data_IF_277264135614
#
_entry.id   IF_277264135614
#
_cell.length_a   1.000
_cell.length_b   1.000
_cell.length_c   1.000
_cell.angle_alpha   90.00
_cell.angle_beta   90.00
_cell.angle_gamma   90.00
#
_symmetry.space_group_name_H-M   'P 1'
#
loop_
_entity.id
_entity.type
_entity.pdbx_description
1 polymer ?
#
# COMPACT_ATOMS: atom_id res chain seq x y z
N UNK A 1 7.32 -1.39 -9.80
CA UNK A 1 6.81 -0.61 -9.65
C UNK A 1 6.93 0.60 -9.22
N UNK A 2 6.22 2.09 -9.04
CA UNK A 2 6.81 3.31 -8.93
C UNK A 2 6.76 3.27 -7.17
N UNK A 3 7.60 3.89 -6.30
CA UNK A 3 8.05 4.57 -4.73
C UNK A 3 7.30 5.68 -5.33
N UNK A 4 6.14 5.46 -4.17
CA UNK A 4 5.33 6.80 -3.95
C UNK A 4 5.36 7.50 -2.49
N UNK A 5 5.65 5.89 -1.52
CA UNK A 5 5.10 6.35 -0.14
C UNK A 5 6.59 5.57 0.74
N UNK A 6 6.67 6.53 1.95
CA UNK A 6 7.58 5.85 2.51
C UNK A 6 6.79 5.78 4.23
N UNK A 7 6.72 4.72 4.63
CA UNK A 7 5.82 4.69 6.24
C UNK A 7 6.68 4.03 7.17
N UNK A 8 7.13 5.00 8.14
CA UNK A 8 7.91 4.66 8.82
C UNK A 8 7.60 4.72 10.48
N UNK A 9 7.97 3.34 11.07
CA UNK A 9 7.80 3.50 12.41
C UNK A 9 8.27 4.49 13.44
N UNK A 10 8.61 5.02 14.46
CA UNK A 10 8.66 6.41 15.06
C UNK A 10 9.62 5.23 16.07
N UNK A 11 9.28 5.08 17.29
CA UNK A 11 10.40 4.56 18.18
C UNK A 11 10.78 3.15 17.93
N UNK A 12 11.77 3.21 18.39
CA UNK A 12 12.93 1.59 17.72
C UNK A 12 13.11 1.58 16.35
N UNK A 13 12.43 2.20 16.01
CA UNK A 13 12.79 2.31 13.65
C UNK A 13 13.53 3.48 13.71
N UNK A 14 13.05 4.48 13.78
CA UNK A 14 13.81 6.25 13.07
C UNK A 14 14.38 6.68 14.72
N UNK A 15 13.88 6.37 15.88
CA UNK A 15 14.12 7.10 17.15
C UNK A 15 14.77 5.98 18.05
N UNK A 16 15.44 6.81 19.13
CA UNK A 16 16.34 6.28 20.19
C UNK A 16 16.02 6.39 21.57
N UNK A 17 15.14 6.09 22.39
CA UNK A 17 14.98 7.07 23.57
C UNK A 17 13.63 8.33 23.53
N UNK A 18 13.06 8.22 21.87
CA UNK A 18 12.29 9.16 21.95
C UNK A 18 12.81 10.06 21.16
N UNK A 19 14.01 10.21 21.04
CA UNK A 19 14.97 11.42 19.73
C UNK A 19 15.04 10.80 18.61
N UNK A 20 14.56 11.60 17.31
CA UNK A 20 15.00 11.15 15.97
C UNK A 20 16.36 11.28 15.21
N UNK A 21 16.66 10.60 15.11
CA UNK A 21 18.32 10.40 14.98
C UNK A 21 18.24 11.42 13.46
N UNK A 22 19.64 12.11 13.50
CA UNK A 22 19.88 13.09 13.03
C UNK A 22 19.79 12.93 11.08
N UNK A 23 20.56 11.63 11.15
CA UNK A 23 21.04 11.29 9.76
C UNK A 23 18.99 10.55 9.31
N UNK A 24 18.86 10.19 9.73
CA UNK A 24 17.41 9.90 9.28
C UNK A 24 16.49 10.73 9.00
N UNK A 25 16.76 11.81 9.77
CA UNK A 25 15.54 13.41 9.48
C UNK A 25 16.13 13.87 8.33
N UNK A 26 17.39 14.14 7.50
CA UNK A 26 17.85 14.25 6.75
C UNK A 26 17.55 13.08 5.43
N UNK A 27 17.51 12.12 5.88
CA UNK A 27 17.39 11.07 4.23
C UNK A 27 15.29 11.20 4.47
N UNK A 28 14.69 11.55 4.94
CA UNK A 28 13.26 11.60 5.16
C UNK A 28 12.93 12.90 4.25
N UNK A 29 13.78 14.19 4.19
CA UNK A 29 13.69 15.64 3.76
C UNK A 29 14.36 15.44 2.26
N UNK A 30 15.59 14.24 2.06
CA UNK A 30 15.97 13.61 0.79
C UNK A 30 14.88 13.04 0.07
N UNK A 31 13.97 12.47 0.58
CA UNK A 31 12.68 11.88 0.00
C UNK A 31 11.81 12.22 -0.36
N UNK A 32 11.25 13.17 0.57
CA UNK A 32 10.22 14.15 0.50
C UNK A 32 10.67 15.11 -0.63
N UNK A 33 11.56 15.38 -0.81
CA UNK A 33 12.39 16.24 -2.22
C UNK A 33 12.37 15.51 -3.54
N UNK A 34 12.50 14.40 -3.44
CA UNK A 34 12.37 13.51 -4.66
C UNK A 34 10.64 13.22 -5.22
N UNK A 35 9.68 13.61 -3.83
CA UNK A 35 8.17 13.45 -4.36
C UNK A 35 8.40 11.81 -4.15
N UNK A 36 8.68 11.63 -2.81
CA UNK A 36 8.12 10.35 -1.87
C UNK A 36 7.32 11.24 -0.95
N UNK A 37 5.74 10.54 -0.90
CA UNK A 37 5.51 11.09 0.19
C UNK A 37 5.71 10.56 1.41
N UNK A 38 5.63 10.98 2.82
CA UNK A 38 6.69 10.42 4.15
C UNK A 38 5.37 10.39 5.29
N UNK A 39 5.06 9.03 5.51
CA UNK A 39 4.05 8.72 6.87
C UNK A 39 4.95 8.25 8.16
N UNK A 40 4.72 9.25 8.85
CA UNK A 40 5.22 8.57 10.43
C UNK A 40 3.97 7.07 11.02
N UNK A 41 4.08 6.35 11.41
CA UNK A 41 3.40 5.57 11.98
C UNK A 41 3.55 5.14 13.69
N UNK A 42 2.57 5.49 14.32
CA UNK A 42 3.14 5.41 15.64
C UNK A 42 1.82 4.66 16.82
N UNK A 43 2.80 3.92 17.47
CA UNK A 43 1.82 3.86 18.83
C UNK A 43 1.74 5.01 19.86
N UNK A 44 2.26 6.30 19.86
CA UNK A 44 2.31 7.44 20.80
C UNK A 44 1.01 8.16 20.73
N UNK A 45 0.31 8.79 21.66
CA UNK A 45 -0.88 9.78 21.20
C UNK A 45 0.19 11.01 20.37
N UNK A 46 -0.59 11.79 19.81
CA UNK A 46 -0.27 12.48 18.66
C UNK A 46 -0.02 14.15 19.96
N UNK A 47 -0.57 14.02 20.86
CA UNK A 47 0.35 15.32 22.29
C UNK A 47 1.49 15.39 22.73
N UNK A 48 1.67 13.57 22.79
CA UNK A 48 2.95 13.07 23.18
C UNK A 48 4.09 13.59 21.84
N UNK A 49 4.31 12.57 21.01
CA UNK A 49 4.59 13.11 19.71
C UNK A 49 5.07 14.72 19.37
N UNK A 50 3.84 15.58 19.49
CA UNK A 50 3.99 16.95 19.79
C UNK A 50 5.13 17.52 20.20
N UNK A 51 4.97 17.02 21.77
CA UNK A 51 5.65 17.58 22.69
C UNK A 51 7.40 17.27 22.77
N UNK A 52 7.65 16.11 21.96
CA UNK A 52 8.85 15.36 21.73
C UNK A 52 9.20 16.22 20.78
N UNK A 53 8.65 16.33 19.61
CA UNK A 53 9.31 16.76 18.22
C UNK A 53 7.99 18.25 17.97
N UNK A 54 8.98 19.34 18.41
CA UNK A 54 8.45 20.69 18.36
C UNK A 54 7.66 21.04 16.67
N UNK A 55 8.42 20.44 15.61
CA UNK A 55 7.79 20.85 14.10
C UNK A 55 7.68 19.26 13.60
N UNK A 56 6.26 18.78 13.39
CA UNK A 56 5.95 17.62 12.63
C UNK A 56 5.46 17.90 11.24
N UNK A 57 6.26 18.75 10.90
CA UNK A 57 6.30 19.13 9.49
C UNK A 57 7.50 18.57 8.87
N UNK A 58 8.15 17.88 9.19
CA UNK A 58 9.08 16.56 8.36
C UNK A 58 8.87 15.51 7.83
N UNK A 59 7.41 15.44 7.77
CA UNK A 59 6.23 14.58 7.34
C UNK A 59 5.37 14.87 6.44
N UNK A 60 4.72 14.60 5.93
CA UNK A 60 3.30 14.52 4.84
C UNK A 60 2.20 14.08 5.94
N UNK A 61 2.02 13.11 6.63
CA UNK A 61 1.68 12.70 7.42
C UNK A 61 1.53 11.76 8.72
N UNK A 62 0.93 11.74 9.85
CA UNK A 62 1.30 10.53 10.77
C UNK A 62 -0.27 10.25 11.18
N UNK A 63 0.17 8.55 11.65
CA UNK A 63 -0.68 7.51 12.15
C UNK A 63 -0.59 7.47 13.64
N UNK A 64 -1.05 8.16 14.00
CA UNK A 64 -0.82 8.13 15.70
C UNK A 64 -1.69 7.34 16.60
N UNK A 65 -1.68 6.80 17.80
CA UNK A 65 -2.60 6.08 18.66
C UNK A 65 -2.59 4.93 17.88
N UNK A 66 -1.68 3.90 17.48
CA UNK A 66 -1.61 2.28 16.85
C UNK A 66 -2.85 2.83 15.63
N UNK A 67 -3.13 4.07 15.06
CA UNK A 67 -4.08 4.07 14.04
C UNK A 67 -5.11 4.20 14.36
N UNK A 68 -5.86 4.63 15.30
CA UNK A 68 -6.81 5.47 15.75
C UNK A 68 -6.66 6.73 15.06
N UNK A 69 -6.10 7.94 14.79
CA UNK A 69 -5.61 8.96 14.92
C UNK A 69 -4.66 9.35 13.62
N UNK A 70 -5.21 10.10 12.31
CA UNK A 70 -4.76 10.56 11.59
C UNK A 70 -4.37 11.93 11.81
N UNK A 71 -3.08 12.45 11.05
CA UNK A 71 -2.92 13.76 11.51
C UNK A 71 -2.16 14.37 10.30
N UNK A 72 -2.31 15.11 9.79
CA UNK A 72 -2.21 16.08 8.27
C UNK A 72 -1.17 17.27 8.66
N UNK A 73 -0.08 17.52 9.20
CA UNK A 73 0.73 18.56 9.41
C UNK A 73 0.54 19.78 8.65
N UNK A 74 0.75 19.71 7.42
CA UNK A 74 0.14 20.67 6.44
C UNK A 74 -1.03 21.17 6.29
N UNK A 75 -1.79 20.79 6.87
CA UNK A 75 -3.48 21.08 7.08
C UNK A 75 -3.99 21.49 8.67
N UNK A 76 -3.01 21.13 9.49
CA UNK A 76 -3.27 20.94 10.99
C UNK A 76 -4.45 20.12 11.42
N UNK A 77 -4.68 19.24 10.48
CA UNK A 77 -6.06 18.60 10.82
C UNK A 77 -6.12 17.56 11.49
N UNK A 78 -6.93 16.58 12.25
CA UNK A 78 -7.16 15.16 12.31
C UNK A 78 -8.16 14.45 11.59
N UNK A 79 -7.85 13.82 11.67
CA UNK A 79 -9.21 12.90 10.99
C UNK A 79 -9.10 11.34 12.04
N UNK A 80 -9.90 11.53 13.05
CA UNK A 80 -10.16 10.44 13.93
C UNK A 80 -10.90 9.05 13.31
N UNK A 81 -10.24 7.51 13.16
CA UNK A 81 -10.73 6.40 12.94
C UNK A 81 -11.45 5.43 14.25
N UNK A 82 -10.93 6.19 15.66
CA UNK A 82 -11.38 5.38 16.69
C UNK A 82 -12.62 6.12 17.16
N UNK A 83 -13.36 5.85 17.75
CA UNK A 83 -14.24 6.55 19.11
C UNK A 83 -13.48 6.88 20.19
N UNK A 84 -13.78 7.90 20.83
CA UNK A 84 -13.02 8.54 21.99
C UNK A 84 -13.53 7.42 23.16
N UNK A 85 -12.59 7.68 24.28
CA UNK A 85 -12.34 6.71 24.90
C UNK A 85 -14.10 6.65 26.00
N UNK A 86 -15.07 6.18 26.03
CA UNK A 86 -15.88 6.14 27.18
C UNK A 86 -15.86 6.41 28.11
N UNK A 87 -16.76 7.63 28.99
CA UNK A 87 -16.34 8.41 30.35
C UNK A 87 -16.50 7.23 31.27
N UNK A 88 -17.22 5.83 31.09
CA UNK A 88 -17.99 5.23 32.11
C UNK A 88 -16.73 4.41 32.31
N UNK A 89 -15.62 3.72 31.52
CA UNK A 89 -14.33 3.33 31.31
C UNK A 89 -13.55 4.21 32.25
N UNK A 90 -13.04 5.80 31.63
CA UNK A 90 -12.36 6.40 32.52
C UNK A 90 -12.57 6.71 34.14
N UNK A 91 -13.91 6.72 34.37
CA UNK A 91 -14.43 6.65 35.47
C UNK A 91 -13.69 5.62 36.72
N UNK A 92 -14.35 4.26 35.97
CA UNK A 92 -14.11 3.08 36.75
C UNK A 92 -12.27 2.90 37.09
N UNK A 93 -11.73 3.09 36.07
CA UNK A 93 -10.46 2.57 35.86
C UNK A 93 -9.61 3.74 37.32
N UNK A 94 -10.26 5.18 37.35
CA UNK A 94 -9.49 5.88 38.43
C UNK A 94 -10.38 5.63 39.77
N UNK A 95 -11.78 4.71 39.80
CA UNK A 95 -12.05 4.00 41.21
C UNK A 95 -11.31 3.26 41.38
N UNK A 96 -10.92 2.46 40.38
CA UNK A 96 -9.71 1.09 40.42
C UNK A 96 -8.22 1.46 40.97
N UNK A 97 -8.19 2.84 41.10
CA UNK A 97 -6.54 3.25 41.16
C UNK A 97 -5.17 3.06 40.26
N UNK A 98 -6.42 2.65 38.69
CA UNK A 98 -5.47 2.48 38.16
C UNK A 98 -4.43 4.29 37.33
N UNK A 99 -3.61 4.37 37.44
CA UNK A 99 -3.28 5.67 36.39
C UNK A 99 -3.28 5.54 35.12
N UNK A 100 -3.73 6.17 34.65
CA UNK A 100 -4.49 6.41 33.27
C UNK A 100 -4.20 7.44 32.33
N UNK A 101 -3.47 7.26 30.60
CA UNK A 101 -3.41 8.70 30.35
C UNK A 101 -4.16 8.25 28.98
N UNK A 102 -4.98 9.79 28.43
CA UNK A 102 -6.04 9.85 27.87
C UNK A 102 -5.53 10.58 26.20
N UNK A 103 -5.51 9.66 25.20
CA UNK A 103 -5.46 10.22 24.10
C UNK A 103 -6.51 10.87 23.75
N UNK A 104 -6.96 11.07 22.25
CA UNK A 104 -8.13 11.52 21.55
C UNK A 104 -9.71 9.72 21.29
N UNK A 105 -8.27 8.52 21.32
CA UNK A 105 -9.18 7.41 20.83
C UNK A 105 -8.76 6.31 21.73
N UNK A 106 -7.28 6.91 22.20
CA UNK A 106 -6.57 5.45 23.29
C UNK A 106 -6.80 6.30 24.82
N UNK A 107 -6.77 4.78 25.44
CA UNK A 107 -6.38 5.14 26.90
C UNK A 107 -4.96 4.08 27.23
N UNK A 108 -3.44 4.74 27.49
CA UNK A 108 -2.88 3.79 28.33
C UNK A 108 -2.48 3.94 29.56
N UNK A 109 -2.04 2.61 29.82
CA UNK A 109 -1.72 2.57 31.12
C UNK A 109 -0.54 1.32 31.33
N UNK A 110 0.01 0.89 32.81
CA UNK A 110 1.25 0.41 32.92
C UNK A 110 0.57 -0.89 32.69
N UNK A 111 1.22 -1.92 31.81
CA UNK A 111 0.68 -3.07 31.81
C UNK A 111 0.50 -3.79 32.52
N UNK A 112 0.91 -3.85 33.84
CA UNK A 112 0.63 -4.11 35.43
C UNK A 112 -1.01 -4.29 35.58
N UNK A 113 -1.57 -2.83 34.98
CA UNK A 113 -2.85 -2.95 35.71
C UNK A 113 -3.83 -3.58 34.27
N UNK A 114 -3.46 -4.22 33.34
CA UNK A 114 -3.89 -4.69 32.59
C UNK A 114 -5.31 -6.14 32.83
N UNK A 115 -5.13 -7.15 34.28
CA UNK A 115 -6.20 -7.26 34.45
C UNK A 115 -7.30 -6.31 34.92
N UNK A 116 -7.26 -5.43 35.91
CA UNK A 116 -8.01 -4.17 36.19
C UNK A 116 -8.97 -4.29 34.94
N UNK A 117 -7.78 -3.88 33.97
CA UNK A 117 -8.44 -2.86 32.62
C UNK A 117 -9.23 -3.69 32.04
N UNK A 118 -8.82 -5.31 31.83
CA UNK A 118 -9.91 -6.19 31.41
C UNK A 118 -10.97 -6.56 32.12
N UNK A 119 -11.37 -6.48 33.07
CA UNK A 119 -11.83 -6.43 34.16
C UNK A 119 -13.29 -5.12 33.85
N UNK A 120 -12.55 -3.76 34.01
CA UNK A 120 -13.57 -2.98 34.02
C UNK A 120 -14.34 -2.62 32.33
N UNK A 121 -13.63 -3.33 30.92
CA UNK A 121 -13.61 -3.22 30.03
C UNK A 121 -14.99 -4.70 30.08
N UNK A 122 -14.47 -6.06 30.15
CA UNK A 122 -15.82 -6.43 30.18
C UNK A 122 -17.12 -7.01 31.52
N UNK A 123 -17.09 -5.96 32.38
CA UNK A 123 -17.97 -5.46 33.42
C UNK A 123 -18.98 -4.58 32.22
N UNK A 124 -18.41 -3.29 32.01
CA UNK A 124 -19.12 -2.62 30.71
C UNK A 124 -19.79 -3.04 29.43
N UNK A 125 -19.08 -4.32 28.92
CA UNK A 125 -19.30 -4.95 27.76
C UNK A 125 -19.17 -3.78 26.90
N UNK A 126 -17.58 -3.19 26.66
CA UNK A 126 -17.51 -2.20 25.74
C UNK A 126 -16.60 -2.87 24.68
N UNK A 127 -16.52 -2.85 23.67
CA UNK A 127 -16.09 -3.25 22.56
C UNK A 127 -14.63 -3.16 21.96
N UNK A 128 -13.90 -3.14 23.20
CA UNK A 128 -12.31 -2.75 23.42
C UNK A 128 -11.56 -3.41 23.29
N UNK A 129 -10.77 -3.16 22.51
CA UNK A 129 -9.17 -4.31 22.78
C UNK A 129 -8.04 -3.60 23.42
N UNK A 130 -6.98 -4.57 23.95
CA UNK A 130 -5.56 -4.43 24.53
C UNK A 130 -4.39 -4.85 23.73
N UNK A 131 -3.96 -3.73 23.85
CA UNK A 131 -2.83 -3.93 22.75
C UNK A 131 -1.21 -3.19 23.52
N UNK A 132 -0.34 -4.40 23.79
CA UNK A 132 0.58 -4.26 24.75
C UNK A 132 2.08 -3.40 23.61
N UNK A 133 2.62 -2.76 24.32
CA UNK A 133 4.12 -2.30 23.87
C UNK A 133 4.68 -1.81 24.77
N UNK A 134 6.13 -2.41 24.92
CA UNK A 134 6.97 -2.29 25.70
C UNK A 134 7.05 -1.51 26.96
N UNK A 135 5.91 -2.44 27.96
CA UNK A 135 5.95 -2.58 29.34
C UNK A 135 4.30 -1.48 29.74
N UNK A 136 3.52 -1.24 28.48
CA UNK A 136 2.56 -0.61 28.27
C UNK A 136 1.58 -0.79 28.20
N UNK A 137 0.30 -0.55 28.38
CA UNK A 137 -1.12 -1.54 27.92
C UNK A 137 -1.55 -0.18 27.06
N UNK A 138 -2.75 -0.63 26.37
CA UNK A 138 -3.22 0.72 24.93
C UNK A 138 -4.66 -0.23 24.70
N UNK A 139 -5.93 0.87 25.60
CA UNK A 139 -6.95 0.33 25.18
C UNK A 139 -7.75 1.05 23.98
N UNK A 140 -8.24 0.19 22.99
CA UNK A 140 -8.30 1.13 21.64
C UNK A 140 -9.75 -0.13 21.97
N UNK A 141 -10.61 0.91 20.26
CA UNK A 141 -11.91 0.45 19.50
C UNK A 141 -11.07 -0.89 19.08
N UNK A 142 -12.00 -1.98 19.21
CA UNK A 142 -12.00 -2.26 18.27
C UNK A 142 -11.58 -2.70 16.74
N UNK A 143 -10.66 -3.13 16.14
CA UNK A 143 -10.23 -3.33 14.71
C UNK A 143 -9.39 -2.43 14.68
N UNK A 144 -8.80 -1.09 15.45
CA UNK A 144 -8.13 -0.13 15.04
C UNK A 144 -6.59 -0.36 14.90
N UNK A 145 -6.06 -0.31 13.65
CA UNK A 145 -4.20 -1.03 14.05
C UNK A 145 -3.66 0.03 13.06
N UNK A 146 -2.36 0.15 13.06
CA UNK A 146 -1.24 0.74 12.53
C UNK A 146 -1.53 1.13 10.55
N UNK A 147 -2.01 -0.80 10.26
CA UNK A 147 -2.04 -0.64 9.08
C UNK A 147 -3.54 -0.33 8.89
N UNK A 148 -4.58 -0.21 9.76
CA UNK A 148 -5.89 0.16 9.33
C UNK A 148 -5.75 1.63 8.69
N UNK A 149 -4.91 2.40 10.11
CA UNK A 149 -5.05 3.99 10.07
C UNK A 149 -4.35 4.13 8.75
N UNK A 150 -3.06 3.35 8.28
CA UNK A 150 -2.04 3.81 7.08
C UNK A 150 -3.18 3.84 6.12
N UNK A 151 -3.46 2.64 5.81
CA UNK A 151 -5.02 2.71 4.60
C UNK A 151 -5.83 3.27 4.47
N UNK A 152 -6.56 4.64 5.19
CA UNK A 152 -6.93 5.30 5.71
C UNK A 152 -6.59 7.10 5.56
N UNK A 153 -5.70 7.00 5.40
CA UNK A 153 -4.20 7.98 5.40
C UNK A 153 -3.93 7.89 3.82
N UNK A 154 -3.74 6.67 3.66
CA UNK A 154 -3.32 6.68 1.67
C UNK A 154 -4.51 6.64 1.18
N UNK A 155 -5.69 6.04 1.30
CA UNK A 155 -6.70 6.80 0.97
C UNK A 155 -7.36 8.32 0.59
N UNK A 156 -7.45 8.72 1.65
CA UNK A 156 -7.59 10.25 1.84
C UNK A 156 -6.25 11.15 0.52
N UNK A 157 -5.36 10.79 1.19
CA UNK A 157 -4.38 10.97 -0.44
C UNK A 157 -3.85 10.51 -1.59
N UNK A 158 -5.21 10.01 -1.95
CA UNK A 158 -4.96 9.23 -3.15
C UNK A 158 -3.68 8.54 -3.49
N UNK A 159 -3.46 8.03 -2.53
CA UNK A 159 -2.03 6.96 -2.88
C UNK A 159 -2.53 5.36 -2.69
N UNK A 160 -1.97 4.46 -3.17
CA UNK A 160 -1.70 3.04 -3.34
C UNK A 160 -0.74 2.53 -2.14
N UNK A 161 -1.41 1.58 -1.39
CA UNK A 161 -0.67 0.48 -0.96
C UNK A 161 0.41 -0.26 -1.34
N UNK A 162 0.16 -0.47 -3.11
CA UNK A 162 0.97 -0.81 -3.93
C UNK A 162 2.30 -0.25 -4.38
N UNK A 163 2.07 1.59 -4.15
CA UNK A 163 3.23 2.05 -4.25
C UNK A 163 4.22 2.85 -2.83
N UNK A 164 3.85 1.46 -1.91
CA UNK A 164 4.19 2.30 -0.66
C UNK A 164 5.97 0.87 -0.01
N UNK A 165 6.55 2.00 0.89
CA UNK A 165 6.85 0.64 1.29
C UNK A 165 6.86 1.07 2.78
N UNK A 166 6.87 0.23 3.50
CA UNK A 166 6.87 0.35 5.28
C UNK A 166 8.17 -0.15 6.26
N UNK A 167 8.39 0.63 7.25
CA UNK A 167 9.72 0.47 7.63
C UNK A 167 9.46 -0.16 9.24
N UNK A 168 9.34 -0.84 10.02
CA UNK A 168 9.07 -1.18 11.39
C UNK A 168 9.99 -1.67 12.18
N UNK A 169 9.78 -2.18 13.40
CA UNK A 169 10.68 -2.86 14.68
C UNK A 169 9.82 -3.96 15.49
N UNK A 170 8.73 -3.07 15.73
CA UNK A 170 8.09 -4.10 16.79
C UNK A 170 6.95 -5.07 16.25
N UNK A 171 6.69 -6.16 17.82
CA UNK A 171 5.57 -7.00 16.65
C UNK A 171 4.29 -6.85 16.70
N UNK A 172 3.91 -5.61 16.95
CA UNK A 172 2.54 -5.01 16.44
C UNK A 172 2.75 -4.49 14.93
N UNK A 173 4.04 -4.38 14.43
CA UNK A 173 3.77 -4.20 12.68
C UNK A 173 3.88 -4.83 11.89
N UNK A 174 3.79 -6.20 12.16
CA UNK A 174 3.60 -7.51 11.01
C UNK A 174 2.56 -7.09 10.28
N UNK A 175 1.20 -6.21 9.83
CA UNK A 175 -0.02 -6.38 9.60
C UNK A 175 0.59 -5.02 8.91
N UNK A 176 1.15 -4.11 9.32
CA UNK A 176 1.76 -2.64 8.47
C UNK A 176 2.76 -2.84 7.50
N UNK A 177 3.67 -4.02 7.68
CA UNK A 177 4.34 -4.68 6.72
C UNK A 177 4.27 -5.44 5.50
N UNK A 178 2.61 -6.32 6.07
CA UNK A 178 1.52 -6.91 5.26
C UNK A 178 0.80 -5.91 4.43
N UNK A 179 0.51 -4.84 4.55
CA UNK A 179 -0.15 -3.47 3.79
C UNK A 179 0.56 -2.98 3.03
N UNK A 180 1.89 -3.19 2.72
CA UNK A 180 2.57 -2.19 1.81
C UNK A 180 3.22 -3.40 0.73
N UNK A 181 4.05 -2.68 -0.22
CA UNK A 181 4.54 -3.77 -1.53
C UNK A 181 5.48 -4.28 -1.04
N UNK A 182 6.04 -3.43 -0.01
CA UNK A 182 7.55 -3.99 0.70
C UNK A 182 7.46 -3.66 1.81
N UNK A 183 7.44 -4.56 2.82
CA UNK A 183 7.46 -4.47 4.44
C UNK A 183 9.07 -4.98 4.51
N UNK A 184 9.77 -3.67 4.90
CA UNK A 184 11.23 -3.52 5.36
C UNK A 184 10.96 -4.02 7.38
N UNK A 185 12.29 -4.81 7.46
CA UNK A 185 12.17 -4.41 9.03
C UNK A 185 13.84 -4.14 9.16
N UNK A 186 14.29 -3.76 10.52
CA UNK A 186 15.04 -3.38 10.98
C UNK A 186 15.91 -4.90 11.81
N UNK A 187 17.33 -4.86 11.63
CA UNK A 187 18.11 -6.20 11.95
C UNK A 187 17.95 -6.21 13.24
N UNK A 188 17.39 -5.61 14.51
CA UNK A 188 17.59 -5.35 15.50
C UNK A 188 15.91 -6.21 16.24
N UNK A 189 14.78 -6.31 15.06
CA UNK A 189 13.83 -6.58 15.58
C UNK A 189 12.90 -7.95 15.85
N UNK A 190 12.36 -8.65 16.10
CA UNK A 190 12.34 -9.88 16.45
C UNK A 190 12.09 -10.91 15.61
N UNK A 191 13.14 -11.98 15.96
CA UNK A 191 13.03 -12.99 14.36
C UNK A 191 11.82 -13.23 13.83
N UNK A 192 10.24 -13.24 14.31
CA UNK A 192 9.31 -13.57 14.13
C UNK A 192 8.79 -12.62 13.03
N UNK A 193 9.55 -11.04 13.22
CA UNK A 193 8.93 -10.31 12.22
C UNK A 193 10.06 -10.09 11.12
N UNK A 194 11.28 -10.03 11.09
CA UNK A 194 12.50 -10.50 10.43
C UNK A 194 12.01 -11.50 9.39
N UNK A 195 11.41 -12.79 9.60
CA UNK A 195 10.30 -13.76 8.80
C UNK A 195 9.29 -13.49 8.14
N UNK A 196 8.64 -12.60 8.38
CA UNK A 196 7.94 -11.59 7.30
C UNK A 196 7.95 -11.02 6.91
N UNK A 197 8.99 -10.29 7.02
CA UNK A 197 9.38 -9.10 6.13
C UNK A 197 10.14 -9.47 5.16
N UNK A 198 9.94 -8.13 3.97
CA UNK A 198 10.43 -8.65 2.63
C UNK A 198 11.90 -8.27 2.27
N UNK A 199 12.50 -7.65 3.43
CA UNK A 199 13.65 -7.18 3.75
C UNK A 199 14.14 -6.40 5.08
N UNK A 200 15.18 -7.16 5.24
CA UNK A 200 15.86 -6.68 6.83
C UNK A 200 16.89 -5.83 6.58
N UNK A 201 16.54 -4.91 6.91
CA UNK A 201 17.92 -3.61 7.43
C UNK A 201 19.24 -4.08 7.83
N UNK A 202 20.03 -4.07 7.32
CA UNK A 202 21.54 -3.98 8.04
C UNK A 202 21.80 -3.47 9.05
N UNK A 203 22.15 -3.73 10.31
CA UNK A 203 23.03 -2.52 11.31
C UNK A 203 22.27 -2.60 12.73
N UNK A 204 22.95 -1.83 13.39
CA UNK A 204 22.30 -1.54 15.41
C UNK A 204 22.04 -0.01 14.95
N UNK A 205 20.85 -0.25 15.68
CA UNK A 205 19.82 1.26 16.07
C UNK A 205 19.34 2.00 14.82
N UNK A 206 18.82 3.10 14.92
CA UNK A 206 18.19 3.74 14.25
C UNK A 206 19.01 4.36 12.86
N UNK A 207 19.82 5.06 12.91
CA UNK A 207 20.87 5.30 12.09
C UNK A 207 21.35 4.49 11.18
N UNK A 208 21.20 3.42 10.93
CA UNK A 208 21.30 2.50 9.92
C UNK A 208 19.85 2.15 8.73
N UNK A 209 18.73 3.27 8.87
CA UNK A 209 17.56 3.23 8.36
C UNK A 209 17.86 4.36 6.75
N UNK A 210 18.90 5.29 7.53
CA UNK A 210 18.79 6.69 7.01
C UNK A 210 19.44 5.99 5.35
N UNK A 211 20.61 5.27 5.64
CA UNK A 211 21.39 4.40 4.35
C UNK A 211 19.83 3.66 3.05
N UNK A 212 18.89 3.21 4.13
CA UNK A 212 17.99 2.17 3.17
C UNK A 212 17.18 3.05 2.41
N UNK A 213 16.48 4.62 3.32
CA UNK A 213 16.07 5.46 2.73
C UNK A 213 16.75 6.32 1.41
N UNK A 214 17.95 6.34 1.26
CA UNK A 214 18.32 6.84 0.63
C UNK A 214 18.80 6.15 -0.69
N UNK A 215 18.79 4.56 -0.24
CA UNK A 215 19.25 3.94 -1.32
C UNK A 215 17.53 4.04 -2.21
N UNK A 216 16.57 3.83 -1.34
CA UNK A 216 14.87 3.69 -1.92
C UNK A 216 15.05 4.83 -3.02
N UNK A 217 15.49 6.34 -2.59
CA UNK A 217 15.05 7.03 -3.22
C UNK A 217 15.92 7.21 -4.52
N UNK A 218 17.69 6.76 -4.34
CA UNK A 218 18.13 6.74 -5.34
C UNK A 218 17.52 5.67 -6.65
N UNK A 219 16.33 4.63 -6.22
CA UNK A 219 16.05 3.82 -7.04
C UNK A 219 14.76 4.49 -7.98
N UNK A 220 14.07 5.17 -7.29
CA UNK A 220 12.81 5.29 -7.22
C UNK A 220 11.85 4.43 -7.79
N UNK A 221 12.11 2.88 -8.00
CA UNK A 221 11.19 2.40 -8.28
C UNK A 221 11.86 0.91 -7.28
N UNK A 222 10.71 -0.01 -7.13
CA UNK A 222 10.90 -1.42 -6.58
C UNK A 222 10.31 -1.80 -7.70
N UNK A 223 11.73 -2.96 -7.34
CA UNK A 223 12.55 -3.65 -8.48
C UNK A 223 12.33 -5.29 -7.50
N UNK A 224 12.46 -6.36 -8.97
CA UNK A 224 12.55 -7.56 -8.29
C UNK A 224 13.47 -8.04 -6.91
N UNK A 225 14.44 -7.18 -6.49
CA UNK A 225 15.16 -8.06 -5.14
C UNK A 225 14.46 -7.20 -4.19
N UNK A 226 13.74 -6.24 -4.21
CA UNK A 226 12.64 -5.96 -2.94
C UNK A 226 11.07 -6.25 -2.94
N UNK A 227 10.99 -7.08 -4.42
CA UNK A 227 9.35 -7.11 -4.38
C UNK A 227 9.51 -8.95 -3.46
N UNK A 228 9.12 -8.96 -3.06
CA UNK A 228 8.86 -10.71 -2.10
C UNK A 228 8.05 -11.59 -2.55
N UNK A 229 8.09 -12.45 -2.31
CA UNK A 229 7.09 -13.71 -2.45
C UNK A 229 5.27 -13.14 -1.92
N UNK A 230 5.13 -11.91 -1.69
CA UNK A 230 3.94 -11.89 -0.36
C UNK A 230 2.53 -11.30 -1.86
N UNK A 231 2.73 -10.71 -2.76
CA UNK A 231 2.06 -10.26 -3.97
C UNK A 231 2.53 -11.02 -5.44
N UNK A 232 3.06 -12.61 -5.12
CA UNK A 232 3.16 -13.04 -6.69
C UNK A 232 1.79 -13.95 -7.01
N UNK A 233 1.22 -14.13 -8.25
CA UNK A 233 0.05 -14.78 -8.57
C UNK A 233 0.74 -16.19 -8.81
N UNK A 234 0.39 -16.88 -7.93
CA UNK A 234 0.63 -18.53 -8.18
C UNK A 234 -0.32 -18.74 -9.71
N UNK A 235 0.08 -19.24 -10.99
CA UNK A 235 -0.63 -19.51 -11.98
C UNK A 235 -1.37 -21.31 -11.72
N UNK A 236 -1.05 -21.63 -10.91
CA UNK A 236 -1.54 -22.95 -10.82
C UNK A 236 -0.30 -24.34 -10.10
N UNK A 237 -1.25 -25.23 -10.27
CA UNK A 237 0.01 -26.52 -9.63
C UNK A 237 -0.20 -27.62 -10.66
N UNK A 238 0.57 -28.55 -11.52
CA UNK A 238 0.78 -30.20 -12.25
C UNK A 238 -0.86 -31.03 -10.88
N UNK A 239 -0.60 -32.16 -11.85
CA UNK A 239 -1.55 -33.01 -11.19
C UNK A 239 -0.10 -33.63 -10.19
N UNK A 240 1.05 -33.72 -9.88
CA UNK A 240 2.26 -33.96 -9.37
C UNK A 240 2.42 -33.44 -8.27
N UNK A 241 1.00 -31.76 -8.23
CA UNK A 241 1.85 -30.52 -7.07
C UNK A 241 2.35 -30.26 -7.64
N UNK A 242 3.23 -29.90 -8.50
CA UNK A 242 4.53 -29.08 -8.60
C UNK A 242 3.95 -27.45 -9.48
N UNK A 243 4.51 -26.60 -8.38
CA UNK A 243 4.09 -24.81 -8.74
C UNK A 243 4.22 -25.01 -10.31
N UNK A 244 3.41 -24.53 -11.25
CA UNK A 244 3.26 -24.20 -12.56
C UNK A 244 3.91 -23.14 -13.14
N UNK A 245 4.31 -22.55 -11.99
CA UNK A 245 4.67 -20.81 -12.13
C UNK A 245 4.00 -19.68 -11.50
N UNK A 246 5.10 -18.53 -11.09
CA UNK A 246 4.13 -17.13 -10.67
C UNK A 246 4.83 -16.41 -11.27
N UNK A 247 3.68 -15.08 -11.37
CA UNK A 247 3.55 -13.58 -12.26
C UNK A 247 4.22 -13.18 -10.68
N UNK A 248 5.39 -11.85 -11.35
CA UNK A 248 5.99 -11.55 -10.14
C UNK A 248 5.63 -10.06 -10.35
N UNK A 249 5.72 -9.23 -9.65
CA UNK A 249 4.88 -7.60 -9.24
C UNK A 249 5.67 -6.56 -9.99
N UNK A 250 5.87 -5.95 -11.27
CA UNK A 250 6.83 -4.87 -11.34
C UNK A 250 7.24 -5.33 -13.03
N UNK A 251 7.11 -7.02 -13.27
CA UNK A 251 7.24 -7.28 -14.43
C UNK A 251 6.15 -7.02 -15.85
N UNK A 252 6.79 -7.40 -17.06
CA UNK A 252 5.35 -7.07 -17.80
C UNK A 252 5.40 -8.62 -18.12
N UNK A 253 4.30 -9.01 -18.63
CA UNK A 253 3.48 -10.31 -18.77
C UNK A 253 3.04 -10.20 -20.00
N UNK A 254 3.34 -11.63 -20.96
CA UNK A 254 2.95 -12.05 -22.28
C UNK A 254 2.17 -12.99 -22.51
N UNK A 255 0.98 -12.93 -22.08
CA UNK A 255 0.27 -14.52 -22.80
C UNK A 255 -0.06 -14.79 -24.04
N UNK A 256 0.68 -15.61 -24.47
CA UNK A 256 0.91 -16.06 -25.99
C UNK A 256 0.53 -17.45 -26.38
N UNK A 257 0.15 -18.35 -27.76
CA UNK A 257 -0.54 -19.19 -27.97
C UNK A 257 -1.52 -19.25 -29.09
N UNK A 258 -1.69 -20.27 -29.64
CA UNK A 258 -2.69 -20.16 -30.79
C UNK A 258 -4.09 -20.19 -30.48
N UNK A 259 -5.15 -19.85 -31.26
CA UNK A 259 -6.56 -19.48 -31.08
C UNK A 259 -6.96 -20.90 -30.48
N UNK A 260 -7.73 -20.33 -29.81
CA UNK A 260 -8.78 -21.14 -28.96
C UNK A 260 -8.13 -21.80 -27.78
N UNK A 261 -6.72 -21.58 -27.40
CA UNK A 261 -5.75 -22.15 -26.42
C UNK A 261 -6.15 -21.37 -25.20
N UNK A 262 -7.64 -21.09 -24.41
CA UNK A 262 -7.81 -19.92 -23.38
C UNK A 262 -6.97 -19.45 -22.62
N UNK A 263 -6.28 -18.21 -24.21
CA UNK A 263 -5.35 -17.53 -22.97
C UNK A 263 -6.40 -16.38 -22.83
N UNK A 264 -7.63 -15.80 -23.33
CA UNK A 264 -8.35 -15.15 -23.07
C UNK A 264 -8.73 -15.47 -21.29
N UNK A 265 -9.36 -16.28 -21.30
CA UNK A 265 -9.66 -16.72 -19.95
C UNK A 265 -8.12 -16.78 -18.77
N UNK A 266 -7.68 -17.45 -19.21
CA UNK A 266 -6.44 -16.76 -17.99
C UNK A 266 -5.81 -15.49 -18.20
N UNK A 267 -5.77 -14.25 -18.88
CA UNK A 267 -5.59 -12.91 -19.35
C UNK A 267 -6.94 -12.69 -17.91
N UNK A 268 -8.08 -12.63 -17.89
CA UNK A 268 -9.28 -12.57 -17.26
C UNK A 268 -9.19 -13.01 -15.85
N UNK A 269 -8.74 -14.28 -15.43
CA UNK A 269 -8.03 -14.82 -14.55
C UNK A 269 -6.83 -13.90 -13.54
N UNK A 270 -5.76 -13.67 -14.22
CA UNK A 270 -4.89 -12.91 -14.26
C UNK A 270 -5.20 -11.31 -13.55
N UNK A 271 -6.21 -11.09 -14.41
CA UNK A 271 -6.93 -9.64 -13.98
C UNK A 271 -7.76 -9.74 -12.77
N UNK A 272 -8.75 -10.51 -12.71
CA UNK A 272 -9.05 -10.95 -11.39
C UNK A 272 -8.61 -11.08 -10.32
N UNK A 273 -7.26 -11.93 -10.16
CA UNK A 273 -6.09 -11.76 -8.93
C UNK A 273 -5.85 -10.63 -8.79
N UNK A 274 -5.15 -9.77 -9.80
CA UNK A 274 -4.50 -8.62 -9.40
C UNK A 274 -6.23 -7.80 -8.80
N UNK A 275 -6.77 -7.73 -9.01
CA UNK A 275 -8.27 -6.93 -8.88
C UNK A 275 -8.37 -7.20 -7.50
N UNK A 276 -8.35 -8.42 -6.80
CA UNK A 276 -8.73 -9.30 -5.34
C UNK A 276 -7.64 -8.74 -4.42
N UNK A 277 -6.29 -8.65 -5.08
CA UNK A 277 -5.09 -8.17 -4.57
C UNK A 277 -5.13 -6.71 -4.25
N UNK A 278 -6.05 -5.97 -4.47
CA UNK A 278 -6.51 -4.40 -4.91
C UNK A 278 -5.29 -4.13 -5.45
N UNK A 279 -4.90 -4.28 -6.57
CA UNK A 279 -3.98 -3.69 -8.00
C UNK A 279 -5.09 -3.02 -8.54
N UNK A 280 -4.89 -1.08 -8.62
CA UNK A 280 -5.26 -0.51 -10.03
C UNK A 280 -5.01 -1.21 -11.17
N UNK A 281 -5.94 -1.35 -12.16
CA UNK A 281 -5.29 -2.05 -13.49
C UNK A 281 -6.31 -1.22 -14.33
N UNK A 282 -6.18 -1.07 -15.52
CA UNK A 282 -6.35 -0.63 -16.96
C UNK A 282 -6.41 -2.03 -18.19
N UNK A 283 -7.25 -2.23 -18.74
CA UNK A 283 -7.44 -2.97 -19.31
C UNK A 283 -8.10 -2.77 -20.61
N UNK A 284 -7.43 -2.63 -21.66
CA UNK A 284 -7.81 -1.93 -23.12
C UNK A 284 -7.93 -3.72 -23.95
N UNK A 285 -9.14 -3.48 -24.12
CA UNK A 285 -9.83 -4.79 -24.64
C UNK A 285 -10.55 -4.14 -26.57
N UNK A 286 -9.65 -5.04 -27.08
CA UNK A 286 -9.80 -4.69 -28.55
C UNK A 286 -11.34 -5.80 -29.41
N UNK A 287 -11.80 -6.56 -28.18
CA UNK A 287 -12.94 -7.85 -28.80
C UNK A 287 -13.70 -7.55 -27.72
N UNK A 288 -13.97 -7.14 -26.51
CA UNK A 288 -14.68 -6.94 -25.65
C UNK A 288 -15.11 -8.44 -24.71
N UNK A 289 -14.21 -9.09 -24.40
CA UNK A 289 -14.36 -10.77 -23.75
C UNK A 289 -13.95 -10.30 -21.96
N UNK A 290 -13.70 -8.69 -21.93
CA UNK A 290 -13.58 -8.66 -20.25
C UNK A 290 -14.79 -8.12 -19.64
N UNK A 291 -15.50 -7.16 -20.30
CA UNK A 291 -16.68 -7.11 -19.60
C UNK A 291 -17.45 -7.17 -18.76
N UNK A 292 -17.15 -8.65 -18.22
CA UNK A 292 -17.55 -9.68 -17.08
C UNK A 292 -16.56 -9.11 -15.91
N UNK A 293 -15.66 -8.68 -16.24
CA UNK A 293 -14.92 -8.03 -14.97
C UNK A 293 -15.55 -6.95 -14.21
N UNK A 294 -16.59 -5.99 -15.21
CA UNK A 294 -17.54 -5.27 -14.11
C UNK A 294 -18.40 -5.74 -12.92
N UNK A 295 -18.18 -7.34 -12.61
CA UNK A 295 -19.05 -7.80 -11.88
C UNK A 295 -18.01 -7.15 -10.00
N UNK A 296 -17.17 -7.37 -10.93
CA UNK A 296 -15.70 -7.00 -9.31
C UNK A 296 -16.08 -5.43 -8.22
N UNK A 297 -15.71 -5.33 -7.57
CA UNK A 297 -15.88 -4.43 -7.13
C UNK A 297 -14.80 -3.34 -7.57
N UNK A 298 -15.26 -1.79 -7.67
CA UNK A 298 -14.67 -1.10 -8.25
C UNK A 298 -13.76 -0.77 -9.72
N UNK A 299 -14.76 -2.00 -10.62
CA UNK A 299 -14.72 -1.83 -12.20
C UNK A 299 -15.78 -1.15 -13.00
N UNK A 300 -14.60 -0.48 -13.68
CA UNK A 300 -15.69 0.53 -14.53
C UNK A 300 -15.43 0.40 -15.63
N UNK A 301 -16.18 -0.21 -16.51
CA UNK A 301 -16.44 -0.40 -17.82
C UNK A 301 -16.95 0.45 -19.09
N UNK A 302 -15.68 1.13 -19.95
CA UNK A 302 -16.64 2.39 -20.81
C UNK A 302 -16.29 1.66 -22.13
N UNK A 303 -16.80 2.22 -23.26
CA UNK A 303 -16.94 2.05 -24.75
C UNK A 303 -18.11 0.11 -24.40
N UNK A 304 -18.11 -0.55 -25.55
CA UNK A 304 -18.60 -1.59 -26.13
C UNK A 304 -19.93 -0.62 -26.46
N UNK A 305 -20.37 -1.33 -25.77
CA UNK A 305 -22.59 -0.32 -26.02
C UNK A 305 -22.62 0.84 -25.63
N UNK A 306 -21.62 1.41 -24.67
CA UNK A 306 -21.53 2.47 -23.79
C UNK A 306 -20.90 4.00 -25.08
N UNK A 307 -20.87 5.33 -24.15
CA UNK A 307 -20.19 6.12 -24.77
C UNK A 307 -18.60 6.08 -24.26
N UNK A 308 -18.11 5.98 -25.40
CA UNK A 308 -16.12 5.68 -25.15
C UNK A 308 -15.75 6.86 -24.62
N UNK A 309 -15.45 7.93 -23.56
CA UNK A 309 -14.50 8.60 -23.05
C UNK A 309 -13.37 9.28 -24.13
N UNK A 310 -12.88 10.36 -24.03
CA UNK A 310 -11.49 10.99 -24.01
C UNK A 310 -10.57 10.19 -23.49
N UNK A 311 -9.53 9.45 -23.73
CA UNK A 311 -8.29 9.07 -22.63
C UNK A 311 -7.95 10.09 -21.30
N UNK A 312 -7.91 11.33 -21.56
CA UNK A 312 -7.68 12.27 -20.47
C UNK A 312 -8.94 12.19 -19.63
N UNK A 313 -9.98 12.13 -19.55
CA UNK A 313 -11.62 11.69 -18.60
C UNK A 313 -11.44 10.29 -18.15
N UNK A 314 -11.07 9.61 -18.69
CA UNK A 314 -10.20 8.03 -17.64
C UNK A 314 -9.24 8.35 -17.50
N UNK A 315 -8.26 8.70 -17.43
CA UNK A 315 -7.24 8.91 -16.78
C UNK A 315 -7.07 9.95 -15.25
N UNK A 316 -8.28 10.80 -15.02
CA UNK A 316 -8.72 11.27 -13.90
C UNK A 316 -9.76 10.01 -12.76
N UNK A 317 -10.16 9.27 -13.55
CA UNK A 317 -10.36 8.30 -12.90
C UNK A 317 -9.37 7.19 -12.00
N UNK A 318 -8.70 6.75 -12.85
CA UNK A 318 -7.21 6.10 -12.81
C UNK A 318 -6.62 7.16 -11.60
N UNK A 319 -6.91 8.46 -11.09
CA UNK A 319 -5.93 9.05 -9.85
C UNK A 319 -6.61 8.48 -8.60
N UNK A 320 -7.71 7.07 -8.76
CA UNK A 320 -7.74 6.93 -7.42
C UNK A 320 -7.79 5.36 -7.39
N UNK A 321 -7.05 5.01 -6.76
CA UNK A 321 -6.46 3.83 -6.75
C UNK A 321 -7.30 2.16 -6.46
N UNK A 322 -8.33 2.48 -6.28
CA UNK A 322 -9.43 1.62 -5.82
C UNK A 322 -10.35 1.80 -6.77
N UNK A 323 -10.51 2.53 -8.11
CA UNK A 323 -10.97 2.93 -9.47
C UNK A 323 -10.21 1.99 -10.76
N UNK A 324 -10.56 0.66 -11.20
CA UNK A 324 -9.90 0.13 -11.62
C UNK A 324 -10.93 -0.01 -13.45
N UNK A 325 -10.06 0.21 -14.80
CA UNK A 325 -11.02 0.64 -16.43
C UNK A 325 -10.72 -1.02 -17.01
N UNK A 326 -11.98 -0.99 -17.79
CA UNK A 326 -12.06 -1.83 -19.10
C UNK A 326 -12.47 -1.30 -19.98
N UNK A 327 -11.64 -0.97 -20.79
CA UNK A 327 -11.96 -0.08 -22.18
C UNK A 327 -12.06 -0.86 -22.87
N UNK A 328 -13.63 -1.07 -23.75
CA UNK A 328 -13.94 -2.17 -24.39
C UNK A 328 -14.16 -1.17 -25.71
N UNK A 329 -13.22 -1.81 -26.76
CA UNK A 329 -13.18 -1.02 -28.32
C UNK A 329 -14.15 -2.02 -29.04
N UNK A 330 -14.84 -2.95 -28.86
CA UNK A 330 -15.42 -4.17 -29.51
C UNK A 330 -16.21 -3.32 -30.72
N UNK A 331 -16.89 -2.25 -30.59
CA UNK A 331 -17.41 -1.37 -31.42
C UNK A 331 -16.95 -0.38 -32.28
N UNK A 332 -15.61 -0.21 -32.29
CA UNK A 332 -14.85 0.48 -32.74
C UNK A 332 -14.20 0.26 -34.45
N UNK A 333 -13.86 1.06 -35.83
CA UNK A 333 -13.40 0.10 -36.39
C UNK A 333 -12.00 0.41 -36.55
N UNK A 334 -11.19 -0.53 -37.15
CA UNK A 334 -9.86 -0.97 -36.84
C UNK A 334 -8.76 0.44 -36.98
N UNK A 335 -9.26 1.34 -37.78
CA UNK A 335 -7.93 2.60 -37.76
C UNK A 335 -8.18 3.59 -36.18
N UNK A 336 -9.77 3.65 -35.79
CA UNK A 336 -9.92 4.47 -34.82
C UNK A 336 -9.86 3.66 -33.18
N UNK A 337 -9.56 2.15 -33.62
CA UNK A 337 -9.05 1.30 -32.32
C UNK A 337 -7.45 2.19 -32.05
N UNK A 338 -7.28 1.61 -33.15
CA UNK A 338 -5.50 2.30 -33.23
C UNK A 338 -5.49 3.97 -32.54
N UNK A 339 -5.83 4.64 -33.34
CA UNK A 339 -5.93 6.16 -32.84
C UNK A 339 -5.99 6.19 -31.60
N UNK A 340 -7.12 5.47 -30.51
CA UNK A 340 -7.62 5.48 -29.43
C UNK A 340 -7.05 4.96 -28.83
N UNK A 341 -6.19 3.13 -28.99
CA UNK A 341 -5.06 2.99 -28.10
C UNK A 341 -3.74 3.70 -27.78
N UNK A 342 -3.61 4.23 -29.26
CA UNK A 342 -2.11 5.02 -29.09
C UNK A 342 -2.57 6.43 -28.13
N UNK A 343 -2.99 7.06 -28.17
CA UNK A 343 -3.83 7.90 -27.23
C UNK A 343 -3.90 7.88 -25.89
N UNK A 344 -4.55 6.64 -25.70
CA UNK A 344 -4.60 6.48 -24.03
C UNK A 344 -3.06 5.39 -23.91
N UNK A 345 -2.76 5.08 -24.37
CA UNK A 345 -0.83 4.30 -23.93
C UNK A 345 -0.40 5.74 -24.23
N UNK A 346 -0.08 6.52 -24.17
CA UNK A 346 0.67 7.79 -23.99
C UNK A 346 0.12 8.08 -22.56
N UNK A 347 -1.21 8.73 -22.55
CA UNK A 347 -2.17 8.96 -21.31
C UNK A 347 -1.68 8.68 -20.18
N UNK A 348 -1.94 6.87 -20.25
CA UNK A 348 -1.24 6.27 -19.34
C UNK A 348 -0.25 6.08 -18.83
N UNK A 349 0.72 6.37 -19.69
CA UNK A 349 2.35 6.29 -19.43
C UNK A 349 2.83 7.72 -18.65
N UNK A 350 2.15 8.62 -19.25
CA UNK A 350 2.04 10.03 -18.40
C UNK A 350 1.88 9.83 -16.71
N UNK A 351 0.62 9.25 -17.06
CA UNK A 351 -0.05 9.12 -15.98
C UNK A 351 1.24 8.00 -14.42
N UNK A 352 0.89 6.78 -15.08
CA UNK A 352 2.15 6.16 -14.57
C UNK A 352 3.47 6.91 -13.96
N UNK A 353 4.14 7.42 -14.68
CA UNK A 353 5.19 8.65 -14.17
C UNK A 353 4.76 9.75 -13.03
N UNK A 354 3.44 10.13 -13.52
CA UNK A 354 3.14 10.88 -11.90
C UNK A 354 2.80 10.08 -10.33
N UNK A 355 1.75 9.15 -11.05
CA UNK A 355 1.11 8.69 -9.57
C UNK A 355 1.45 6.90 -9.10
N UNK A 356 2.14 6.39 -10.62
CA UNK A 356 2.36 5.01 -10.44
C UNK A 356 0.92 4.12 -10.86
N UNK A 357 0.47 4.82 -11.16
CA UNK A 357 -1.21 4.32 -11.67
C UNK A 357 -1.36 3.95 -13.15
N UNK A 358 -1.88 3.43 -13.58
CA UNK A 358 -2.76 2.21 -12.98
C UNK A 358 -1.27 0.68 -13.21
N UNK A 359 -1.21 0.44 -11.99
CA UNK A 359 -0.25 -0.46 -11.55
C UNK A 359 0.42 -1.53 -12.84
N UNK A 360 -0.78 -1.57 -13.59
CA UNK A 360 -0.97 -2.59 -14.65
C UNK A 360 -1.87 -1.85 -15.93
N UNK A 361 -1.20 -2.19 -16.78
CA UNK A 361 -1.87 -1.71 -18.06
C UNK A 361 -2.20 -3.48 -18.88
N UNK A 362 -3.16 -4.20 -19.15
CA UNK A 362 -3.92 -5.29 -19.79
C UNK A 362 -4.06 -4.76 -20.82
N UNK A 363 -3.13 -5.45 -22.35
CA UNK A 363 -3.55 -5.27 -23.65
C UNK A 363 -3.61 -6.39 -24.28
N UNK A 364 -4.81 -6.36 -24.77
CA UNK A 364 -5.55 -7.23 -25.47
C UNK A 364 -5.68 -6.82 -26.81
N UNK A 365 -4.48 -7.09 -27.71
CA UNK A 365 -4.88 -6.84 -29.26
C UNK A 365 -5.90 -7.41 -30.15
N UNK A 366 -6.50 -7.27 -31.02
CA UNK A 366 -7.64 -8.08 -31.73
C UNK A 366 -6.79 -9.33 -32.79
N UNK A 367 -6.93 -10.21 -32.98
CA UNK A 367 -6.46 -11.24 -33.78
C UNK A 367 -5.96 -10.76 -34.98
N UNK A 368 -4.96 -11.38 -35.17
CA UNK A 368 -4.10 -10.95 -36.63
C UNK A 368 -3.65 -9.99 -36.97
N UNK A 369 -3.44 -9.09 -35.37
CA UNK A 369 -3.33 -7.72 -35.36
C UNK A 369 -1.66 -7.33 -35.25
N UNK A 370 -0.71 -8.05 -34.43
CA UNK A 370 0.21 -6.94 -33.84
C UNK A 370 1.62 -8.12 -33.78
N UNK A 371 1.92 -9.51 -34.51
CA UNK A 371 2.99 -10.29 -33.90
C UNK A 371 3.76 -10.39 -35.32
N UNK A 372 3.19 -9.73 -36.33
CA UNK A 372 4.18 -9.78 -37.94
C UNK A 372 5.47 -8.82 -38.25
N UNK A 373 5.37 -7.98 -37.24
CA UNK A 373 6.13 -6.51 -37.12
C UNK A 373 7.33 -6.34 -36.52
N UNK A 374 6.97 -7.40 -35.07
CA UNK A 374 8.34 -6.91 -34.08
C UNK A 374 9.32 -7.89 -34.26
N UNK A 375 9.80 -8.74 -35.08
CA UNK A 375 10.92 -9.67 -35.32
C UNK A 375 11.86 -9.21 -36.58
N UNK A 376 11.60 -8.15 -37.02
CA UNK A 376 12.31 -7.71 -38.16
C UNK A 376 12.82 -6.73 -38.06
N UNK A 377 13.32 -5.60 -37.17
CA UNK A 377 13.56 -4.17 -36.86
C UNK A 377 14.90 -4.50 -36.01
N UNK A 378 15.51 -5.62 -35.32
CA UNK A 378 16.28 -5.73 -34.82
C UNK A 378 17.32 -7.27 -34.93
N UNK A 379 17.73 -7.55 -36.46
CA UNK A 379 18.55 -7.99 -37.04
C UNK A 379 19.83 -7.16 -37.53
N UNK A 380 20.92 -7.16 -36.10
CA UNK A 380 21.83 -6.31 -36.86
C UNK A 380 22.36 -7.08 -38.64
N UNK A 381 22.60 -6.57 -39.29
CA UNK A 381 23.23 -6.82 -40.56
C UNK A 381 24.41 -6.79 -40.11
N UNK A 382 24.76 -8.09 -39.76
CA UNK A 382 26.49 -8.47 -39.83
C UNK A 382 26.98 -8.45 -41.02
N UNK A 383 28.31 -7.99 -41.10
CA UNK A 383 29.48 -7.38 -42.26
C UNK A 383 29.18 -8.47 -42.83
#
# INVERSE_FOLDING_TARGET
MKLQVLALDYDGTIADDGALDPDNRAAIAEARASGIFVVLVTGRMLTDLQDLVSDLSFVDGIVAENGAVIFFPAKERSLLLGSPPPEELLVTLEQAGVAIRVGECVVEADADDSPAILAAVRTLELPLTLVFNSGRVMVLPQGITKAAGLRELLRASRLSEHNTVAIGDAENDHVLLELAEVGATVGWSSQALQASADVTIAGTGPSAVAPFIRELVARSHLTSPLLGRRHQLTLGYSDSGKLLGSIVPGRNLLIAGDPHTGKSWLAGLVCEQLLLQRYCICVIDAEGDYSALQSLPGVEVWGGDSLLPRPGKLAQLLQYPDVNLVVDLSRLTLDAKRGYVASLLSTLSMLRRRSGLPHYTVYRPRRGSLLHRWSRSQRPRRP
#
